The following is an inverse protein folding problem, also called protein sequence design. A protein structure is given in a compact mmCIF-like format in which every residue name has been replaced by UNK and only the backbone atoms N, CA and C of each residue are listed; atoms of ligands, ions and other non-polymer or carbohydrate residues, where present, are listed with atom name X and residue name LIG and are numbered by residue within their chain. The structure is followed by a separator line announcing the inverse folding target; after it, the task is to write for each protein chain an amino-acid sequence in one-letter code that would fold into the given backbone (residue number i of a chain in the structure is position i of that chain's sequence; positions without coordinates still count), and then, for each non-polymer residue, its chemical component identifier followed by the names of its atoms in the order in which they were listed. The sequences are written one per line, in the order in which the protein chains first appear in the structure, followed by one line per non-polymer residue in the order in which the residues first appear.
data_IF_391015172873
#
_entry.id   IF_391015172873
#
_cell.length_a   1.000
_cell.length_b   1.000
_cell.length_c   1.000
_cell.angle_alpha   90.00
_cell.angle_beta   90.00
_cell.angle_gamma   90.00
#
_symmetry.space_group_name_H-M   'P 1'
#
loop_
_entity.id
_entity.type
_entity.pdbx_description
1 polymer ?
#
# COMPACT_ATOMS: atom_id res chain seq x y z
N UNK A 1 -11.95 22.62 11.01
CA UNK A 1 -12.01 22.39 9.92
C UNK A 1 -12.45 21.27 9.96
N UNK A 2 -12.96 20.59 8.57
CA UNK A 2 -13.56 19.01 8.60
C UNK A 2 -12.61 18.19 8.63
N UNK A 3 -12.71 17.03 9.15
CA UNK A 3 -11.82 16.07 9.88
C UNK A 3 -11.86 15.63 8.43
N UNK A 4 -10.72 14.63 7.82
CA UNK A 4 -10.08 14.59 6.38
C UNK A 4 -10.04 12.89 6.78
N UNK A 5 -10.88 12.27 5.34
CA UNK A 5 -10.26 10.71 5.26
C UNK A 5 -9.97 10.72 4.02
N UNK A 6 -8.75 9.71 4.19
CA UNK A 6 -8.21 8.97 2.99
C UNK A 6 -8.42 7.46 2.61
N UNK A 7 -9.34 7.22 1.89
CA UNK A 7 -9.67 5.94 2.09
C UNK A 7 -8.12 4.90 0.63
N UNK A 8 -8.31 4.18 1.13
CA UNK A 8 -7.27 3.09 0.17
C UNK A 8 -7.78 1.87 -0.09
N UNK A 9 -8.56 1.83 -0.89
CA UNK A 9 -8.47 0.28 -2.16
C UNK A 9 -7.47 -0.25 -2.61
N UNK A 10 -7.95 -1.56 -2.24
CA UNK A 10 -7.44 -2.58 -3.11
C UNK A 10 -7.90 -3.35 -3.99
N UNK A 11 -7.37 -3.24 -5.45
CA UNK A 11 -8.18 -4.25 -6.53
C UNK A 11 -7.61 -5.78 -6.18
N UNK A 12 -7.79 -6.71 -6.06
CA UNK A 12 -7.17 -7.99 -6.10
C UNK A 12 -7.48 -8.64 -7.53
N UNK A 13 -6.34 -8.32 -8.10
CA UNK A 13 -6.29 -9.13 -9.67
C UNK A 13 -5.44 -10.39 -9.71
N UNK A 14 -5.65 -11.23 -8.46
CA UNK A 14 -4.93 -12.61 -8.28
C UNK A 14 -6.07 -13.43 -8.43
N UNK A 15 -6.31 -13.67 -9.54
CA UNK A 15 -7.54 -14.70 -10.27
C UNK A 15 -7.28 -16.66 -9.51
N UNK A 16 -8.28 -16.49 -8.67
CA UNK A 16 -7.58 -18.01 -8.17
C UNK A 16 -6.37 -18.30 -7.10
N UNK A 17 -5.95 -17.21 -6.97
CA UNK A 17 -4.68 -17.50 -5.62
C UNK A 17 -4.41 -17.23 -4.52
N UNK A 18 -5.67 -16.49 -4.20
CA UNK A 18 -6.50 -16.33 -2.71
C UNK A 18 -6.65 -14.81 -2.54
N UNK A 19 -7.11 -14.59 -0.97
CA UNK A 19 -7.10 -13.34 -0.77
C UNK A 19 -5.94 -12.26 -0.36
N UNK A 20 -5.88 -11.06 -0.33
CA UNK A 20 -5.20 -9.91 -0.47
C UNK A 20 -5.47 -9.67 1.19
N UNK A 21 -4.73 -10.16 2.34
CA UNK A 21 -5.01 -10.13 3.62
C UNK A 21 -4.57 -8.37 4.34
N UNK A 22 -5.21 -7.90 4.85
CA UNK A 22 -5.03 -6.82 6.14
C UNK A 22 -4.42 -6.91 6.70
N UNK A 23 -2.71 -6.64 7.22
CA UNK A 23 -2.11 -6.82 8.36
C UNK A 23 -2.55 -5.76 9.62
N UNK A 24 -2.29 -4.88 9.33
CA UNK A 24 -2.44 -3.68 10.15
C UNK A 24 -1.86 -2.32 9.38
N UNK A 25 -1.88 -1.05 10.24
CA UNK A 25 -1.23 -0.10 9.50
C UNK A 25 -1.00 1.46 10.99
N UNK A 26 0.24 1.50 10.36
CA UNK A 26 0.93 2.36 11.30
C UNK A 26 0.64 3.98 11.57
N UNK A 27 0.43 4.71 12.20
CA UNK A 27 0.62 6.01 12.55
C UNK A 27 1.71 6.53 12.59
N UNK A 28 2.79 7.07 11.48
CA UNK A 28 4.44 7.33 11.32
C UNK A 28 4.23 8.73 11.97
N UNK A 29 3.42 9.61 12.14
CA UNK A 29 3.25 11.48 12.23
C UNK A 29 2.12 11.61 12.22
N UNK A 30 2.19 12.69 13.33
CA UNK A 30 1.18 14.08 13.37
C UNK A 30 -0.33 13.14 13.73
N UNK A 31 -1.48 13.89 13.75
CA UNK A 31 -3.01 13.99 14.68
C UNK A 31 -3.45 13.19 14.12
N UNK A 32 -3.72 12.43 13.32
CA UNK A 32 -4.55 11.05 12.29
C UNK A 32 -4.49 10.35 13.41
N UNK A 33 -5.75 9.05 13.15
CA UNK A 33 -5.85 7.74 13.47
C UNK A 33 -6.35 6.66 12.32
N UNK A 34 -6.39 5.47 12.41
CA UNK A 34 -6.96 4.36 11.52
C UNK A 34 -8.33 4.45 11.62
N UNK A 35 -8.96 4.65 10.94
CA UNK A 35 -10.66 4.85 11.60
C UNK A 35 -11.63 3.37 11.29
N UNK A 36 -11.04 2.27 10.26
CA UNK A 36 -11.35 1.20 9.79
C UNK A 36 -9.89 0.70 9.85
N UNK A 37 -10.34 -1.26 10.92
CA UNK A 37 -9.21 -1.84 10.08
C UNK A 37 -9.79 -2.58 8.99
N UNK A 38 -8.84 -2.74 8.01
CA UNK A 38 -9.11 -3.27 6.49
C UNK A 38 -9.80 -4.15 6.95
N UNK A 39 -10.02 -4.92 5.82
CA UNK A 39 -10.83 -6.32 5.61
C UNK A 39 -9.59 -6.81 4.72
N UNK A 40 -9.72 -8.22 4.55
CA UNK A 40 -9.07 -9.20 3.33
C UNK A 40 -9.90 -8.60 2.49
N UNK A 41 -9.03 -8.51 1.40
CA UNK A 41 -9.94 -8.76 -0.31
C UNK A 41 -10.03 -9.85 -0.97
N UNK A 42 -11.08 -10.44 -1.26
CA UNK A 42 -10.89 -11.41 -2.18
C UNK A 42 -10.75 -11.20 -3.85
N UNK A 43 -10.20 -12.54 -3.94
CA UNK A 43 -9.79 -12.94 -4.95
C UNK A 43 -10.89 -12.15 -6.35
N UNK A 44 -10.32 -11.03 -7.61
CA UNK A 44 -11.12 -10.28 -8.20
C UNK A 44 -11.67 -9.75 -8.05
N UNK A 45 -11.64 -9.28 -6.97
CA UNK A 45 -12.53 -7.93 -6.23
C UNK A 45 -11.70 -6.93 -6.13
N UNK A 46 -12.30 -5.38 -5.87
CA UNK A 46 -11.93 -4.47 -5.81
C UNK A 46 -12.79 -4.28 -4.38
N UNK A 47 -12.18 -3.38 -3.12
CA UNK A 47 -13.00 -2.97 -1.33
C UNK A 47 -12.02 -2.30 -0.89
N UNK A 48 -12.19 -1.86 0.39
CA UNK A 48 -11.72 -0.77 1.30
C UNK A 48 -10.48 -1.31 2.03
N UNK A 49 -9.72 -1.36 2.06
CA UNK A 49 -8.32 -2.15 2.75
C UNK A 49 -8.03 -1.01 3.78
N UNK A 50 -8.42 -0.12 3.76
CA UNK A 50 -7.94 0.64 5.38
C UNK A 50 -8.64 2.49 5.15
N UNK A 51 -9.75 2.32 6.32
CA UNK A 51 -9.78 4.40 5.79
C UNK A 51 -9.02 4.87 6.85
N UNK A 52 -8.38 6.05 6.45
CA UNK A 52 -7.85 6.76 7.50
C UNK A 52 -7.72 8.58 8.07
N UNK A 53 -7.87 8.75 8.96
CA UNK A 53 -8.56 10.36 9.31
C UNK A 53 -7.39 10.63 9.95
N UNK A 54 -7.84 11.91 9.38
CA UNK A 54 -7.00 13.24 10.15
C UNK A 54 -7.69 13.96 11.79
N UNK A 55 -7.38 13.50 12.97
CA UNK A 55 -7.60 14.26 14.13
C UNK A 55 -7.53 16.02 14.20
N UNK A 56 -7.88 16.34 15.28
CA UNK A 56 -8.37 18.04 15.37
C UNK A 56 -7.39 18.62 15.08
N UNK A 57 -5.95 18.12 14.74
CA UNK A 57 -4.65 19.31 14.99
C UNK A 57 -4.10 19.67 13.55
N UNK A 58 -2.71 20.51 13.91
CA UNK A 58 -2.52 21.14 13.01
C UNK A 58 -1.35 20.28 12.31
N UNK A 59 -0.56 19.43 12.20
CA UNK A 59 0.18 18.95 12.30
C UNK A 59 -0.32 17.54 10.92
N UNK A 60 0.52 17.07 9.62
CA UNK A 60 0.12 16.08 8.57
C UNK A 60 -0.05 14.86 9.22
N UNK A 61 -1.03 13.91 8.25
CA UNK A 61 -0.88 12.62 8.50
C UNK A 61 -0.21 12.00 8.23
N UNK A 62 0.70 11.22 8.53
CA UNK A 62 1.72 9.82 7.74
C UNK A 62 1.14 8.53 8.47
N UNK A 63 0.86 7.60 7.44
CA UNK A 63 0.79 6.05 7.63
C UNK A 63 0.66 5.26 6.66
N UNK A 64 1.55 4.11 7.35
CA UNK A 64 1.85 3.12 6.64
C UNK A 64 0.81 1.95 6.70
N UNK A 65 0.45 1.41 5.55
CA UNK A 65 -0.35 0.40 5.66
C UNK A 65 -0.04 -0.77 5.34
N UNK A 66 -0.39 -2.04 5.53
CA UNK A 66 0.74 -3.22 5.45
C UNK A 66 -0.54 -4.49 4.57
N UNK A 67 -0.04 -5.14 3.93
CA UNK A 67 -0.79 -5.93 3.07
C UNK A 67 -0.58 -7.40 2.86
N UNK A 68 -0.73 -8.12 3.42
CA UNK A 68 -0.17 -9.72 3.22
C UNK A 68 -0.75 -10.16 1.61
N UNK A 69 0.42 -10.30 0.81
CA UNK A 69 -0.41 -11.21 -0.59
C UNK A 69 0.19 -12.96 -0.60
N UNK A 70 -1.22 -13.07 -1.32
CA UNK A 70 -0.89 -14.49 -1.12
C UNK A 70 0.08 -15.42 -2.23
N UNK A 71 1.29 -15.76 -1.61
CA UNK A 71 2.67 -16.50 -2.81
C UNK A 71 3.53 -15.85 -2.98
N UNK A 72 3.44 -14.59 -2.32
CA UNK A 72 4.54 -13.75 -2.06
C UNK A 72 5.46 -14.07 -1.20
N UNK A 73 6.22 -13.74 -0.94
CA UNK A 73 7.36 -13.50 0.41
C UNK A 73 7.84 -12.16 1.03
N UNK A 74 6.91 -10.96 0.54
CA UNK A 74 6.91 -9.83 0.78
C UNK A 74 5.81 -9.24 1.44
N UNK A 75 5.69 -8.43 2.09
CA UNK A 75 4.08 -7.37 2.36
C UNK A 75 4.23 -6.50 1.80
N UNK A 76 2.93 -6.02 0.66
CA UNK A 76 2.69 -4.95 0.49
C UNK A 76 2.70 -3.30 1.14
N UNK A 77 3.25 -2.87 1.38
CA UNK A 77 3.59 -1.46 2.05
C UNK A 77 2.85 -0.15 1.08
N UNK A 78 1.59 0.01 1.88
CA UNK A 78 0.85 1.70 1.24
C UNK A 78 1.41 2.48 2.22
N UNK A 79 2.17 3.65 1.36
CA UNK A 79 2.54 5.07 2.45
C UNK A 79 1.83 5.89 2.06
N UNK A 80 1.07 6.42 2.80
CA UNK A 80 0.70 7.80 2.21
C UNK A 80 0.61 8.80 3.78
N UNK A 81 1.26 10.49 2.83
CA UNK A 81 1.51 11.14 3.70
C UNK A 81 0.63 12.46 2.98
N UNK A 82 -0.06 12.87 3.92
CA UNK A 82 -1.48 14.30 3.96
C UNK A 82 -0.75 15.08 5.04
N UNK A 83 0.48 16.52 4.25
CA UNK A 83 0.61 17.44 5.56
C UNK A 83 -0.25 18.82 5.11
N UNK A 84 -0.54 19.32 5.83
CA UNK A 84 -1.41 21.11 5.97
C UNK A 84 0.07 21.67 4.94
N UNK A 85 0.83 21.25 5.29
CA UNK A 85 2.20 21.56 5.01
C UNK A 85 2.43 21.28 3.30
N UNK A 86 1.84 20.50 3.20
CA UNK A 86 2.36 19.78 1.10
C UNK A 86 0.78 20.54 0.39
N UNK A 87 0.46 21.47 0.57
CA UNK A 87 -0.78 22.46 0.37
C UNK A 87 -2.04 21.27 -0.28
N UNK A 88 -2.26 20.40 0.29
CA UNK A 88 -3.59 20.07 0.46
C UNK A 88 -3.19 18.86 -0.50
N UNK A 89 -1.65 18.44 -1.13
CA UNK A 89 -1.23 17.63 -2.15
C UNK A 89 -1.05 16.13 -0.93
N UNK A 90 -1.63 14.88 -1.42
CA UNK A 90 -1.64 13.91 -0.63
C UNK A 90 -0.57 12.78 -1.56
N UNK A 91 -0.08 12.51 -0.96
CA UNK A 91 1.42 11.77 -1.86
C UNK A 91 1.21 9.89 -0.86
N UNK A 92 0.63 9.00 -2.19
CA UNK A 92 0.84 7.61 -1.91
C UNK A 92 1.86 6.88 -3.15
N UNK A 93 2.25 6.19 -2.35
CA UNK A 93 3.55 5.89 -2.50
C UNK A 93 3.62 4.01 -1.91
N UNK A 94 3.94 3.42 -3.21
CA UNK A 94 3.82 1.82 -2.55
C UNK A 94 5.09 1.05 -2.93
N UNK A 95 5.28 -0.20 -1.84
CA UNK A 95 6.21 -0.99 -2.26
C UNK A 95 6.03 -2.15 -1.87
N UNK A 96 7.41 -2.94 -2.20
CA UNK A 96 7.22 -4.31 -1.31
C UNK A 96 7.90 -4.35 -0.05
N UNK A 97 7.42 -4.95 0.55
CA UNK A 97 8.43 -4.88 1.96
C UNK A 97 8.98 -6.33 2.31
N UNK A 98 10.01 -6.69 3.19
CA UNK A 98 9.91 -8.17 3.73
C UNK A 98 9.21 -7.87 4.79
N UNK A 99 8.56 -9.17 4.89
CA UNK A 99 7.47 -9.71 5.83
C UNK A 99 8.20 -9.76 7.07
N UNK A 100 9.25 -10.03 7.30
CA UNK A 100 9.30 -9.58 8.77
C UNK A 100 9.67 -8.30 9.09
N UNK A 101 9.98 -7.45 8.50
CA UNK A 101 9.90 -6.09 8.85
C UNK A 101 8.15 -5.72 9.69
N UNK A 102 8.66 -5.38 10.96
CA UNK A 102 7.52 -4.68 11.59
C UNK A 102 6.58 -3.87 11.47
N UNK A 103 5.55 -3.80 11.61
CA UNK A 103 4.31 -2.93 11.50
C UNK A 103 5.29 -1.42 12.65
N UNK A 104 5.77 -1.65 13.33
CA UNK A 104 6.00 -1.28 14.89
C UNK A 104 7.43 -0.42 14.33
N UNK A 105 8.20 -1.34 13.74
CA UNK A 105 9.97 -1.10 13.40
C UNK A 105 10.20 0.19 12.08
N UNK A 106 9.00 -0.60 11.08
CA UNK A 106 8.97 0.57 9.63
C UNK A 106 8.70 1.79 10.07
N UNK A 107 7.69 2.64 10.70
CA UNK A 107 7.67 3.92 10.98
C UNK A 107 8.77 4.93 10.87
N UNK A 108 9.82 4.31 11.51
CA UNK A 108 10.82 5.40 11.57
C UNK A 108 11.71 5.01 10.14
N UNK A 109 11.62 3.85 9.57
CA UNK A 109 12.24 3.75 8.04
C UNK A 109 11.40 4.63 7.00
N UNK A 110 10.18 4.45 7.28
CA UNK A 110 9.10 5.20 6.36
C UNK A 110 9.29 6.85 6.43
N UNK A 111 9.59 7.36 7.91
CA UNK A 111 9.55 8.85 7.59
C UNK A 111 11.14 9.56 7.95
N UNK A 112 12.20 8.75 8.14
CA UNK A 112 13.89 9.04 7.85
C UNK A 112 14.45 8.75 7.24
N UNK A 113 14.41 7.56 6.36
CA UNK A 113 14.39 6.97 5.30
C UNK A 113 13.84 6.08 4.26
N UNK A 114 12.98 6.88 3.83
CA UNK A 114 11.92 6.28 2.88
C UNK A 114 12.48 6.00 1.49
N UNK A 115 13.32 6.30 1.07
CA UNK A 115 14.48 6.06 0.20
C UNK A 115 14.94 4.77 0.23
N UNK A 116 15.16 4.38 1.71
CA UNK A 116 15.92 2.49 1.63
C UNK A 116 14.58 1.21 1.66
N UNK A 117 13.34 2.01 1.54
CA UNK A 117 12.03 1.29 0.99
C UNK A 117 12.19 0.57 -0.31
N UNK A 118 12.44 1.51 -1.01
CA UNK A 118 12.10 1.57 -2.71
C UNK A 118 10.03 1.48 -3.02
N UNK A 119 10.15 2.63 -2.14
CA UNK A 119 9.11 3.53 -1.88
C UNK A 119 8.68 4.20 -3.78
N UNK A 120 7.58 3.55 -4.43
CA UNK A 120 7.63 4.53 -5.61
C UNK A 120 6.15 5.11 -5.96
N UNK A 121 5.74 5.69 -6.92
CA UNK A 121 4.61 6.86 -6.52
C UNK A 121 4.16 6.41 -7.92
N UNK A 122 3.95 5.07 -8.09
CA UNK A 122 3.28 4.48 -9.15
C UNK A 122 3.11 2.96 -9.77
N UNK A 123 4.18 2.18 -9.10
CA UNK A 123 4.11 0.90 -9.80
C UNK A 123 5.43 0.34 -9.29
N UNK A 124 5.00 -0.70 -8.53
CA UNK A 124 6.40 -1.80 -7.56
C UNK A 124 6.29 -3.18 -7.80
N UNK A 125 6.98 -3.52 -8.07
CA UNK A 125 7.49 -4.87 -8.38
C UNK A 125 8.51 -5.67 -7.31
N UNK A 126 7.90 -7.05 -7.52
CA UNK A 126 8.79 -8.11 -6.45
C UNK A 126 8.35 -9.46 -6.96
N UNK A 127 9.54 -10.30 -6.87
CA UNK A 127 9.76 -11.52 -7.50
C UNK A 127 8.37 -12.42 -6.59
N UNK A 128 8.21 -13.87 -7.35
CA UNK A 128 7.65 -14.90 -6.57
C UNK A 128 8.62 -15.57 -5.96
N UNK A 129 7.96 -16.59 -4.86
CA UNK A 129 9.07 -17.30 -4.05
C UNK A 129 9.94 -17.88 -5.02
N UNK A 130 9.04 -18.46 -5.85
CA UNK A 130 9.42 -19.64 -6.88
C UNK A 130 10.08 -18.93 -8.16
N UNK A 131 11.10 -19.32 -7.85
CA UNK A 131 12.13 -18.24 -9.63
C UNK A 131 11.24 -18.93 -11.36
N UNK A 132 10.48 -20.44 -10.45
CA UNK A 132 9.71 -20.02 -11.90
C UNK A 132 8.27 -19.72 -12.05
N UNK A 133 7.71 -19.07 -11.12
CA UNK A 133 6.30 -18.65 -11.19
C UNK A 133 6.24 -16.94 -11.35
N UNK A 134 6.78 -16.30 -12.12
CA UNK A 134 6.96 -14.93 -12.04
C UNK A 134 6.99 -14.28 -11.28
N UNK A 135 5.94 -13.35 -10.75
CA UNK A 135 6.40 -11.88 -9.94
C UNK A 135 5.32 -11.17 -9.60
N UNK A 136 5.11 -10.56 -8.54
CA UNK A 136 3.86 -9.80 -8.48
C UNK A 136 4.26 -7.98 -8.72
N UNK A 137 3.05 -7.60 -9.01
CA UNK A 137 2.94 -6.06 -9.66
C UNK A 137 1.99 -5.44 -8.79
N UNK A 138 2.40 -4.24 -7.73
CA UNK A 138 1.61 -3.36 -7.26
C UNK A 138 1.34 -2.51 -8.09
N UNK A 139 0.28 -1.23 -8.38
CA UNK A 139 0.23 -0.34 -8.95
C UNK A 139 -0.80 0.59 -8.90
N UNK A 140 -0.53 1.80 -8.40
CA UNK A 140 -1.48 3.02 -8.15
C UNK A 140 -2.62 3.57 -9.55
N UNK A 141 -3.45 2.78 -9.39
CA UNK A 141 -4.34 3.00 -10.72
C UNK A 141 -5.30 4.85 -10.72
N UNK A 142 -5.60 5.21 -9.74
CA UNK A 142 -6.23 6.26 -8.98
C UNK A 142 -6.07 6.82 -8.08
N UNK A 143 -6.49 7.81 -8.32
CA UNK A 143 -6.21 8.89 -7.01
C UNK A 143 -7.30 10.10 -7.16
N UNK A 144 -8.32 10.56 -6.10
CA UNK A 144 -9.05 11.22 -6.70
C UNK A 144 -9.10 12.54 -6.18
N UNK A 145 -8.63 12.73 -5.38
CA UNK A 145 -7.75 14.13 -5.12
C UNK A 145 -8.93 14.69 -4.55
N UNK A 146 -10.38 14.10 -4.15
CA UNK A 146 -11.19 14.62 -3.23
C UNK A 146 -10.75 14.86 -2.06
N UNK A 147 -11.08 16.23 -1.54
CA UNK A 147 -11.22 17.04 -0.55
C UNK A 147 -12.50 17.12 0.46
N UNK A 148 -12.50 16.95 1.84
CA UNK A 148 -11.85 16.17 2.35
C UNK A 148 -11.92 14.41 2.96
N UNK A 149 -12.37 14.30 1.84
CA UNK A 149 -12.31 12.90 1.71
C UNK A 149 -12.40 12.15 0.42
N UNK A 150 -10.53 11.78 0.43
CA UNK A 150 -9.52 10.91 -0.73
C UNK A 150 -10.44 9.58 -0.77
N UNK A 151 -9.66 8.78 -2.02
CA UNK A 151 -9.57 7.54 -2.21
C UNK A 151 -8.38 7.34 -3.18
N UNK A 152 -7.78 5.99 -3.45
CA UNK A 152 -6.72 5.91 -3.54
C UNK A 152 -6.92 4.47 -4.01
N UNK A 153 -6.81 3.76 -5.36
CA UNK A 153 -6.77 2.50 -5.68
C UNK A 153 -5.54 1.74 -5.74
N UNK A 154 -5.33 0.79 -5.19
CA UNK A 154 -3.91 -0.55 -5.19
C UNK A 154 -4.43 -1.21 -6.38
N UNK A 155 -4.17 -1.69 -7.64
CA UNK A 155 -4.21 -2.53 -8.04
C UNK A 155 -3.10 -3.87 -7.75
N UNK A 156 -3.50 -5.29 -7.33
CA UNK A 156 -2.45 -5.83 -7.25
C UNK A 156 -2.69 -7.12 -8.47
N UNK A 157 -1.29 -7.63 -9.18
CA UNK A 157 -1.46 -8.40 -9.90
C UNK A 157 0.05 -9.61 -10.29
N UNK A 158 -0.52 -10.78 -10.63
CA UNK A 158 0.60 -11.68 -10.46
C UNK A 158 1.28 -11.47 -12.78
N UNK A 159 2.53 -11.93 -12.56
CA UNK A 159 3.23 -11.81 -13.74
C UNK A 159 4.01 -12.53 -13.67
N UNK A 160 3.57 -13.58 -15.32
CA UNK A 160 4.61 -14.87 -15.56
C UNK A 160 5.80 -14.17 -16.06
N UNK A 161 7.41 -14.48 -15.81
CA UNK A 161 8.35 -14.04 -16.36
C UNK A 161 8.45 -15.38 -17.57
N UNK A 162 8.37 -14.86 -18.92
CA UNK A 162 8.50 -16.55 -19.63
C UNK A 162 9.89 -16.56 -20.47
N UNK A 163 11.01 -17.00 -19.55
CA UNK A 163 12.28 -17.28 -20.40
C UNK A 163 12.25 -18.65 -21.38
N UNK A 164 11.53 -18.28 -22.63
CA UNK A 164 12.62 -19.04 -23.22
C UNK A 164 13.96 -20.21 -23.31
N UNK A 165 13.78 -21.16 -23.44
CA UNK A 165 14.95 -22.64 -23.81
C UNK A 165 15.86 -21.53 -24.78
N UNK A 166 17.00 -21.05 -24.48
CA UNK A 166 18.10 -20.63 -25.12
C UNK A 166 18.18 -22.48 -26.22
N UNK A 167 17.44 -22.57 -27.21
CA UNK A 167 18.35 -23.40 -28.22
C UNK A 167 19.65 -23.11 -28.83
N UNK A 168 20.91 -23.85 -28.46
CA UNK A 168 22.02 -23.59 -28.61
C UNK A 168 22.34 -24.94 -29.78
#
# INVERSE_FOLDING_TARGET
MAPYTMKINIQNGLVGEGEVAYIGSARLKGDGYVCSSGKSIAAGSTDEGASLKKGGGTEGLFIATFFSIPGCPRNLLVWSSMSAASSGKVIVRIAFVDADKSVTSLPDDCYYRPDTLGLTDGKAQTAATDASNGGFIAKLEEYDGKYPDSTCTVSVSSFITYNPPRVY
#
